data_IF_169290740285
#
_entry.id   IF_169290740285
#
_cell.length_a   1.000
_cell.length_b   1.000
_cell.length_c   1.000
_cell.angle_alpha   90.00
_cell.angle_beta   90.00
_cell.angle_gamma   90.00
#
_symmetry.space_group_name_H-M   'P 1'
#
loop_
_entity.id
_entity.type
_entity.pdbx_description
1 polymer ?
#
# COMPACT_ATOMS: atom_id res chain seq x y z
N UNK A 1 1.17 18.65 -15.26
CA UNK A 1 0.17 17.55 -15.35
C UNK A 1 1.06 16.19 -15.00
N UNK A 2 1.19 15.52 -13.90
CA UNK A 2 1.64 13.88 -13.66
C UNK A 2 1.29 13.11 -13.99
N UNK A 3 1.11 12.17 -14.10
CA UNK A 3 0.23 10.81 -14.16
C UNK A 3 1.41 9.88 -13.07
N UNK A 4 0.47 9.51 -11.73
CA UNK A 4 0.79 8.95 -10.95
C UNK A 4 0.32 7.48 -11.00
N UNK A 5 1.28 6.22 -10.47
CA UNK A 5 0.43 5.15 -9.61
C UNK A 5 0.60 5.24 -8.90
N UNK A 6 -0.36 4.84 -7.91
CA UNK A 6 -0.80 4.78 -6.42
C UNK A 6 -0.69 3.20 -5.84
N UNK A 7 -0.57 2.66 -5.39
CA UNK A 7 -0.24 1.10 -4.72
C UNK A 7 -0.68 0.64 -3.91
N UNK A 8 -1.73 0.49 -3.01
CA UNK A 8 -2.11 0.18 -1.81
C UNK A 8 -2.07 -1.24 -1.19
N UNK A 9 -1.84 -1.16 -0.04
CA UNK A 9 -2.30 -2.38 0.47
C UNK A 9 -2.66 -2.22 2.02
N UNK A 10 -3.50 -3.66 2.89
CA UNK A 10 -3.71 -3.21 4.07
C UNK A 10 -3.06 -4.50 4.98
N UNK A 11 -2.46 -4.22 6.33
CA UNK A 11 -2.51 -5.12 6.95
C UNK A 11 -3.41 -5.28 7.78
N UNK A 12 -3.82 -6.25 8.37
CA UNK A 12 -4.69 -6.57 9.26
C UNK A 12 -5.93 -6.11 9.35
N UNK A 13 -6.34 -5.92 8.43
CA UNK A 13 -8.12 -5.16 8.21
C UNK A 13 -9.09 -6.26 8.66
N UNK A 14 -8.88 -7.40 8.32
CA UNK A 14 -9.84 -8.31 8.50
C UNK A 14 -9.60 -9.62 9.51
N UNK A 15 -7.95 -9.70 10.04
CA UNK A 15 -7.85 -10.66 10.95
C UNK A 15 -7.64 -10.21 12.45
N UNK A 16 -8.20 -11.09 13.41
CA UNK A 16 -7.88 -11.13 14.72
C UNK A 16 -8.68 -9.72 15.31
N UNK A 17 -9.65 -10.02 15.91
CA UNK A 17 -10.27 -9.06 17.04
C UNK A 17 -9.17 -8.37 18.34
N UNK A 18 -8.14 -9.73 18.37
CA UNK A 18 -7.52 -9.50 19.46
C UNK A 18 -5.77 -8.60 18.94
N UNK A 19 -5.93 -8.03 17.50
CA UNK A 19 -4.80 -7.17 16.98
C UNK A 19 -5.57 -6.11 16.92
N UNK A 20 -5.46 -4.88 17.75
CA UNK A 20 -6.08 -3.57 17.79
C UNK A 20 -5.33 -2.46 16.83
N UNK A 21 -4.43 -2.67 16.03
CA UNK A 21 -4.17 -1.75 15.23
C UNK A 21 -3.97 -2.45 13.52
N UNK A 22 -4.36 -1.24 12.70
CA UNK A 22 -5.00 -1.88 11.48
C UNK A 22 -4.00 -0.77 10.18
N UNK A 23 -2.82 -1.55 9.60
CA UNK A 23 -2.20 -0.08 9.06
C UNK A 23 -2.88 -0.23 7.49
N UNK A 24 -2.88 0.63 6.79
CA UNK A 24 -3.22 0.85 5.50
C UNK A 24 -2.19 1.75 4.73
N UNK A 25 -1.48 1.56 3.66
CA UNK A 25 -0.42 1.62 3.54
C UNK A 25 -0.40 2.24 1.80
N UNK A 26 0.08 2.98 1.22
CA UNK A 26 0.11 3.21 -0.07
C UNK A 26 2.00 3.52 -0.64
N UNK A 27 2.36 3.38 -1.78
CA UNK A 27 3.60 3.70 -2.66
C UNK A 27 2.80 4.42 -3.80
N UNK A 28 3.74 5.67 -3.99
CA UNK A 28 3.32 6.87 -5.33
C UNK A 28 4.65 6.64 -5.87
N UNK A 29 4.63 6.61 -7.16
CA UNK A 29 5.33 6.76 -8.21
C UNK A 29 5.16 7.76 -9.40
N UNK A 30 5.71 8.65 -10.06
CA UNK A 30 5.33 8.67 -11.31
C UNK A 30 5.20 7.42 -12.12
N UNK A 31 3.88 7.12 -13.24
CA UNK A 31 4.11 6.90 -14.14
C UNK A 31 4.99 6.11 -15.35
N UNK A 32 5.70 7.00 -15.33
CA UNK A 32 6.56 7.26 -16.15
C UNK A 32 7.96 6.39 -15.55
N UNK A 33 7.97 7.02 -14.39
CA UNK A 33 9.29 6.23 -13.44
C UNK A 33 9.16 4.48 -13.01
N UNK A 34 7.97 4.60 -13.09
CA UNK A 34 7.83 3.04 -12.74
C UNK A 34 8.70 1.82 -13.50
N UNK A 35 8.75 2.18 -14.78
CA UNK A 35 9.61 0.99 -15.89
C UNK A 35 11.42 1.07 -15.29
N UNK A 36 11.90 2.22 -14.72
CA UNK A 36 12.80 2.45 -14.04
C UNK A 36 13.25 1.77 -12.98
N UNK A 37 12.43 2.30 -12.39
CA UNK A 37 12.30 1.59 -10.14
C UNK A 37 12.06 0.49 -10.75
N UNK A 38 11.32 -0.32 -11.29
CA UNK A 38 11.46 -2.31 -11.19
C UNK A 38 12.86 -2.77 -12.31
N UNK A 39 12.75 -2.05 -13.44
CA UNK A 39 14.12 -2.19 -13.67
C UNK A 39 15.73 -2.52 -12.61
N UNK A 40 16.15 -1.40 -11.41
CA UNK A 40 16.56 -1.44 -10.57
C UNK A 40 16.21 -2.13 -9.66
N UNK A 41 15.03 -3.06 -9.50
CA UNK A 41 14.51 -3.92 -8.17
C UNK A 41 14.84 -4.84 -9.14
N UNK A 42 14.79 -5.37 -10.03
CA UNK A 42 15.17 -6.61 -10.81
C UNK A 42 16.42 -6.78 -10.90
N UNK A 43 17.36 -5.66 -11.06
CA UNK A 43 18.73 -5.79 -11.06
C UNK A 43 19.06 -6.33 -9.87
N UNK A 44 18.59 -5.77 -9.07
CA UNK A 44 18.97 -6.16 -7.74
C UNK A 44 18.61 -7.51 -7.47
N UNK A 45 17.43 -8.32 -7.53
CA UNK A 45 17.36 -9.63 -7.61
C UNK A 45 18.05 -10.52 -8.31
N UNK A 46 18.29 -9.80 -9.09
CA UNK A 46 19.52 -10.57 -10.11
C UNK A 46 20.69 -10.74 -9.53
N UNK A 47 21.68 -10.05 -8.77
CA UNK A 47 22.63 -9.57 -8.74
C UNK A 47 22.67 -10.67 -6.95
N UNK A 48 21.70 -10.80 -6.56
CA UNK A 48 21.15 -11.03 -4.75
C UNK A 48 20.63 -13.04 -5.50
N UNK A 49 20.67 -13.20 -6.81
CA UNK A 49 20.41 -14.33 -7.14
C UNK A 49 18.88 -14.78 -6.66
N UNK A 50 17.93 -13.79 -6.22
CA UNK A 50 16.16 -14.00 -6.30
C UNK A 50 15.80 -13.98 -7.26
N UNK A 51 14.95 -14.91 -7.43
CA UNK A 51 14.52 -15.71 -8.89
C UNK A 51 12.97 -16.03 -8.84
N UNK A 52 12.00 -15.55 -7.28
CA UNK A 52 11.14 -15.51 -6.94
C UNK A 52 10.26 -13.94 -6.37
N UNK A 53 9.41 -14.69 -6.29
CA UNK A 53 8.52 -13.32 -5.06
C UNK A 53 9.01 -13.60 -3.37
N UNK A 54 9.42 -12.28 -3.25
CA UNK A 54 10.18 -12.17 -1.78
C UNK A 54 9.14 -11.43 -0.77
N UNK A 55 9.35 -11.57 0.05
CA UNK A 55 8.91 -10.90 1.41
C UNK A 55 9.22 -11.38 3.07
N UNK A 56 8.77 -10.44 3.66
CA UNK A 56 8.71 -10.46 5.24
C UNK A 56 8.86 -12.00 5.57
N UNK A 57 8.20 -13.09 5.63
CA UNK A 57 8.13 -14.49 5.83
C UNK A 57 9.40 -15.52 5.28
N UNK A 58 10.04 -14.95 3.93
CA UNK A 58 11.25 -15.81 3.56
C UNK A 58 12.14 -14.73 3.63
N UNK A 59 12.68 -14.48 4.88
CA UNK A 59 13.30 -13.22 5.57
C UNK A 59 14.59 -14.61 5.72
N UNK A 60 15.83 -14.81 5.55
CA UNK A 60 16.53 -15.84 6.11
C UNK A 60 17.82 -15.01 5.94
N UNK A 61 18.74 -15.66 7.32
CA UNK A 61 20.31 -14.50 7.20
C UNK A 61 20.80 -14.51 5.57
N UNK A 62 20.92 -15.83 4.76
CA UNK A 62 21.49 -15.90 3.75
C UNK A 62 20.86 -14.94 2.92
N UNK A 63 19.87 -14.37 2.98
CA UNK A 63 19.13 -13.45 2.07
C UNK A 63 19.50 -11.17 2.75
N UNK A 64 20.08 -11.29 3.95
CA UNK A 64 20.38 -10.38 4.71
C UNK A 64 20.78 -8.98 4.10
N UNK A 65 21.61 -9.46 3.13
CA UNK A 65 22.37 -8.50 2.35
C UNK A 65 21.29 -8.05 1.28
N UNK A 66 20.65 -8.73 0.58
CA UNK A 66 19.80 -7.99 0.02
C UNK A 66 18.60 -7.30 0.53
N UNK A 67 18.33 -7.84 1.49
CA UNK A 67 17.07 -7.12 2.23
C UNK A 67 17.60 -5.52 2.45
N UNK A 68 19.01 -5.38 3.05
CA UNK A 68 19.60 -4.20 3.31
C UNK A 68 19.27 -2.91 2.08
N UNK A 69 19.92 -4.20 1.24
CA UNK A 69 19.89 -3.35 -0.40
C UNK A 69 18.76 -2.89 -0.97
N UNK A 70 17.94 -3.52 -0.76
CA UNK A 70 16.25 -3.24 -1.09
C UNK A 70 15.85 -2.44 -0.22
N UNK A 71 15.77 -2.34 1.61
CA UNK A 71 15.51 -0.76 2.05
C UNK A 71 16.49 0.36 1.29
N UNK A 72 17.72 0.00 0.81
CA UNK A 72 18.43 1.11 0.51
C UNK A 72 17.83 1.65 -0.71
N UNK A 73 17.64 1.10 -2.01
CA UNK A 73 16.97 1.32 -2.90
C UNK A 73 15.59 1.59 -2.77
N UNK A 74 15.24 1.40 -1.75
CA UNK A 74 13.88 2.38 -1.35
C UNK A 74 13.89 3.31 -0.98
N UNK A 75 14.83 4.02 0.21
CA UNK A 75 15.18 5.00 0.78
C UNK A 75 16.17 5.71 0.08
N UNK A 76 16.55 5.77 -1.18
CA UNK A 76 17.32 6.52 -1.96
C UNK A 76 16.60 6.95 -3.41
N UNK A 77 15.75 6.44 -3.52
CA UNK A 77 14.70 6.55 -4.58
C UNK A 77 13.81 7.27 -4.80
N UNK A 78 14.13 8.83 -5.08
CA UNK A 78 13.34 10.21 -4.67
C UNK A 78 11.65 9.72 -5.48
N UNK A 79 12.13 9.40 -6.61
CA UNK A 79 10.57 8.97 -7.41
C UNK A 79 9.75 8.01 -6.57
N UNK A 80 9.91 7.22 -5.36
CA UNK A 80 9.11 6.56 -4.71
C UNK A 80 8.47 7.60 -3.73
N UNK A 81 7.17 7.59 -3.29
CA UNK A 81 6.52 8.24 -2.14
C UNK A 81 6.21 7.17 -0.88
N UNK A 82 6.34 7.12 -0.07
CA UNK A 82 5.10 5.98 1.20
C UNK A 82 4.76 7.26 1.70
N UNK A 83 3.68 6.33 2.29
CA UNK A 83 2.44 6.97 3.08
C UNK A 83 1.93 5.52 4.13
N UNK A 84 1.69 5.95 4.51
CA UNK A 84 0.62 5.10 5.58
C UNK A 84 -0.10 5.68 6.86
N UNK A 85 -1.44 5.45 6.83
CA UNK A 85 -1.93 5.50 8.38
C UNK A 85 -2.13 3.94 9.17
N UNK A 86 -2.28 4.31 10.40
CA UNK A 86 -1.93 3.36 11.64
C UNK A 86 -3.16 3.73 12.65
N UNK A 87 -4.33 2.91 12.58
CA UNK A 87 -5.88 2.97 13.04
C UNK A 87 -5.90 2.11 14.33
N UNK A 88 -6.24 2.82 15.54
CA UNK A 88 -6.45 2.01 16.84
C UNK A 88 -8.26 1.78 16.61
N UNK A 89 -8.56 0.14 15.97
CA UNK A 89 -9.46 0.24 16.10
C UNK A 89 -10.67 0.08 17.11
N UNK A 90 -9.81 0.22 18.09
CA UNK A 90 -10.94 0.58 19.82
C UNK A 90 -11.20 2.52 19.45
N UNK A 91 -10.80 2.92 18.78
CA UNK A 91 -11.11 4.00 18.30
C UNK A 91 -12.20 4.72 17.53
N UNK A 92 -12.35 3.60 16.92
CA UNK A 92 -13.37 3.61 15.79
C UNK A 92 -15.03 3.19 16.30
N UNK A 93 -15.90 4.61 16.46
CA UNK A 93 -16.87 4.48 16.27
C UNK A 93 -17.79 4.72 15.14
N UNK A 94 -18.31 3.19 14.86
CA UNK A 94 -18.91 3.10 13.35
C UNK A 94 -20.46 3.70 13.71
N UNK A 95 -20.99 3.41 14.61
CA UNK A 95 -22.35 3.65 15.13
C UNK A 95 -22.67 5.79 15.13
N UNK A 96 -21.60 5.95 15.70
CA UNK A 96 -21.78 7.80 15.58
C UNK A 96 -20.99 8.27 14.34
N UNK A 97 -20.17 7.51 13.50
CA UNK A 97 -19.29 8.16 12.19
C UNK A 97 -19.91 7.36 11.54
N UNK A 98 -20.26 6.45 11.11
CA UNK A 98 -20.56 5.43 9.82
C UNK A 98 -21.83 4.34 9.34
N UNK A 99 -22.68 5.40 10.59
CA UNK A 99 -23.90 4.25 9.96
C UNK A 99 -23.87 3.35 10.52
N UNK A 100 -23.48 2.77 11.39
CA UNK A 100 -23.21 1.09 12.09
C UNK A 100 -22.42 0.53 10.97
N UNK A 101 -21.71 0.66 10.03
CA UNK A 101 -21.14 0.50 8.52
C UNK A 101 -19.87 0.49 8.48
N UNK A 102 -19.06 -0.71 8.96
CA UNK A 102 -18.33 -1.07 9.29
C UNK A 102 -17.17 -1.15 7.75
N UNK A 103 -17.77 -1.19 6.72
CA UNK A 103 -16.91 -0.52 5.57
C UNK A 103 -16.92 0.22 5.09
N UNK A 104 -17.99 0.96 5.00
CA UNK A 104 -17.78 2.48 4.88
C UNK A 104 -16.61 3.32 6.06
N UNK A 105 -16.98 2.52 7.36
CA UNK A 105 -15.61 3.12 8.17
C UNK A 105 -14.43 3.11 7.59
N UNK A 106 -14.00 1.84 7.35
CA UNK A 106 -13.12 1.40 6.38
C UNK A 106 -12.62 2.11 4.96
N UNK A 107 -13.67 2.64 3.95
CA UNK A 107 -13.49 3.35 3.35
C UNK A 107 -12.96 4.76 3.40
N UNK A 108 -13.71 5.24 4.11
CA UNK A 108 -13.58 6.61 5.04
C UNK A 108 -11.60 6.58 5.43
N UNK A 109 -11.31 5.74 6.10
CA UNK A 109 -9.77 5.74 6.35
C UNK A 109 -8.84 5.52 5.24
N UNK A 110 -9.19 4.99 4.06
CA UNK A 110 -8.76 5.00 2.84
C UNK A 110 -8.36 6.41 2.08
N UNK A 111 -9.28 6.66 2.24
CA UNK A 111 -10.05 8.31 1.91
C UNK A 111 -8.85 9.27 2.44
N UNK A 112 -8.57 9.20 4.02
CA UNK A 112 -7.94 9.99 4.81
C UNK A 112 -6.09 9.34 4.03
N UNK A 113 -6.06 8.35 3.82
CA UNK A 113 -4.73 7.64 3.22
C UNK A 113 -4.54 8.62 2.32
N UNK A 114 -5.26 9.15 1.14
CA UNK A 114 -5.48 9.30 -0.01
C UNK A 114 -5.65 11.11 -0.26
N UNK A 115 -6.26 11.30 -0.13
CA UNK A 115 -6.29 12.67 0.22
C UNK A 115 -5.81 14.07 0.36
N UNK A 116 -4.47 13.46 1.29
CA UNK A 116 -3.60 14.00 1.39
C UNK A 116 -2.50 13.75 0.21
N UNK A 117 -2.38 13.12 -0.80
CA UNK A 117 -1.26 12.72 -1.08
C UNK A 117 -2.06 13.20 -3.26
N UNK A 118 -3.43 13.17 -3.19
CA UNK A 118 -4.33 13.74 -4.26
C UNK A 118 -4.13 15.37 -4.33
N UNK A 119 -3.21 15.73 -5.72
CA UNK A 119 -3.15 17.41 -5.75
C UNK A 119 -4.58 17.67 -7.00
N UNK A 120 -4.75 18.81 -6.94
CA UNK A 120 -5.66 19.02 -8.56
C UNK A 120 -4.84 19.48 -9.67
N UNK A 121 -5.05 18.98 -10.77
CA UNK A 121 -4.40 19.03 -11.86
C UNK A 121 -3.57 17.82 -12.38
N UNK A 122 -3.08 16.51 -11.47
CA UNK A 122 -2.76 16.14 -11.78
C UNK A 122 -3.93 14.46 -11.97
N UNK A 123 -3.40 13.35 -12.58
CA UNK A 123 -3.86 12.09 -12.89
C UNK A 123 -3.22 10.79 -12.14
N UNK A 124 -3.98 10.21 -11.38
CA UNK A 124 -3.70 9.27 -10.27
C UNK A 124 -4.35 7.85 -10.86
N UNK A 125 -3.81 6.59 -10.98
CA UNK A 125 -3.97 5.55 -11.22
C UNK A 125 -3.85 4.74 -9.66
N UNK A 126 -4.89 4.75 -9.25
CA UNK A 126 -5.46 3.65 -7.90
C UNK A 126 -5.43 2.50 -8.23
N UNK A 127 -4.41 1.34 -7.72
CA UNK A 127 -4.74 0.01 -7.69
C UNK A 127 -4.66 -0.16 -5.61
N UNK A 128 -5.54 -0.91 -5.83
CA UNK A 128 -6.13 -1.74 -4.57
C UNK A 128 -6.24 -2.46 -4.55
N UNK A 129 -5.42 -3.65 -3.19
CA UNK A 129 -5.90 -5.34 -3.28
C UNK A 129 -7.01 -5.48 -3.39
N UNK A 130 -7.45 -6.53 -3.72
CA UNK A 130 -8.48 -7.32 -4.13
C UNK A 130 -9.53 -7.28 -2.58
N UNK A 131 -10.73 -6.29 -2.55
CA UNK A 131 -11.24 -6.67 -1.61
C UNK A 131 -12.53 -7.66 -1.74
N UNK A 132 -13.21 -8.31 -0.78
CA UNK A 132 -14.45 -9.05 -1.01
C UNK A 132 -14.99 -7.84 -0.21
N UNK A 133 -15.91 -7.30 -0.82
CA UNK A 133 -16.88 -6.61 -0.47
C UNK A 133 -18.33 -6.95 -0.32
N UNK A 134 -19.32 -6.35 0.34
CA UNK A 134 -20.20 -6.78 1.13
C UNK A 134 -21.43 -6.80 -0.45
N UNK A 135 -21.19 -5.52 -1.18
CA UNK A 135 -22.06 -5.99 -2.57
C UNK A 135 -20.90 -5.73 -4.02
N UNK A 136 -21.17 -6.74 -4.45
CA UNK A 136 -20.06 -7.36 -5.87
C UNK A 136 -20.33 -6.62 -6.73
N UNK A 137 -21.28 -5.75 -7.01
CA UNK A 137 -21.84 -4.90 -8.37
C UNK A 137 -21.66 -3.46 -7.71
N UNK A 138 -21.14 -2.61 -6.66
CA UNK A 138 -21.11 -1.67 -6.46
C UNK A 138 -20.40 -0.42 -7.47
N UNK A 139 -19.60 -0.87 -8.39
CA UNK A 139 -18.73 -0.36 -9.15
C UNK A 139 -19.59 -0.78 -10.82
N UNK A 140 -20.46 -0.95 -10.97
CA UNK A 140 -21.11 -1.84 -11.90
C UNK A 140 -21.76 -0.34 -12.38
N UNK A 141 -21.58 0.63 -13.24
CA UNK A 141 -22.65 1.62 -13.87
C UNK A 141 -22.89 0.89 -15.25
#
# INVERSE_FOLDING_TARGET
MTIYNVYCDESRHTSDPSQPYIVIGALQCPREEKHRIVGRLHGLMTKYGIKTEFGWKKLSPNKADFYRSLIQLFSEENSLSFRCIVVDRRQLDHQQWNDGDKELGFYKLYYQLLVHWLQPGDTYHVYLDWQQNACSTRFEE
#
